data_IF_297730001229
#
_entry.id   IF_297730001229
#
_cell.length_a   1.000
_cell.length_b   1.000
_cell.length_c   1.000
_cell.angle_alpha   90.00
_cell.angle_beta   90.00
_cell.angle_gamma   90.00
#
_symmetry.space_group_name_H-M   'P 1'
#
loop_
_entity.id
_entity.type
_entity.pdbx_description
1 polymer ?
#
# COMPACT_ATOMS: atom_id res chain seq x y z
N UNK A 1 -23.02 1.66 28.62
CA UNK A 1 -22.51 2.36 26.96
C UNK A 1 -21.26 0.96 27.15
N UNK A 2 -21.27 0.25 25.63
CA UNK A 2 -20.48 -0.16 25.01
C UNK A 2 -19.51 0.54 24.33
N UNK A 3 -17.87 0.14 24.55
CA UNK A 3 -17.31 0.64 23.45
C UNK A 3 -17.02 -0.02 22.15
N UNK A 4 -17.48 0.16 20.99
CA UNK A 4 -17.30 -0.35 20.18
C UNK A 4 -15.64 -0.59 19.97
N UNK A 5 -15.49 -2.27 19.80
CA UNK A 5 -13.99 -2.48 19.45
C UNK A 5 -13.85 -2.46 17.78
N UNK A 6 -12.40 -1.54 17.54
CA UNK A 6 -12.46 -1.92 15.98
C UNK A 6 -11.86 -3.36 15.58
N UNK A 7 -12.31 -4.06 14.80
CA UNK A 7 -12.31 -5.50 13.80
C UNK A 7 -11.15 -4.89 12.73
N UNK A 8 -10.72 -3.98 12.53
CA UNK A 8 -9.49 -4.13 10.94
C UNK A 8 -8.56 -2.75 11.44
N UNK A 9 -7.65 -2.96 10.92
CA UNK A 9 -6.62 -1.50 10.71
C UNK A 9 -7.71 -0.92 9.55
N UNK A 10 -7.18 0.83 9.49
CA UNK A 10 -7.55 1.54 8.70
C UNK A 10 -6.40 2.31 7.74
N UNK A 11 -6.14 2.24 6.27
CA UNK A 11 -4.96 2.68 5.94
C UNK A 11 -5.43 3.70 5.09
N UNK A 12 -4.38 4.88 5.31
CA UNK A 12 -4.56 6.32 4.12
C UNK A 12 -3.36 5.73 3.48
N UNK A 13 -3.98 5.75 1.76
CA UNK A 13 -2.22 5.60 0.95
C UNK A 13 -2.50 6.70 0.16
N UNK A 14 -1.23 7.03 -0.05
CA UNK A 14 -0.98 7.97 -1.28
C UNK A 14 0.08 7.53 -1.72
N UNK A 15 0.19 8.53 -2.86
CA UNK A 15 0.89 7.66 -4.06
C UNK A 15 2.27 9.53 -4.27
N UNK A 16 3.18 9.41 -3.95
CA UNK A 16 3.70 10.39 -3.93
C UNK A 16 4.89 10.28 -4.85
N UNK A 17 5.10 9.05 -5.60
CA UNK A 17 6.63 9.19 -6.54
C UNK A 17 6.21 9.48 -7.97
N UNK A 18 6.87 10.45 -8.24
CA UNK A 18 6.96 11.50 -9.11
C UNK A 18 7.61 10.85 -10.34
N UNK A 19 8.34 9.44 -10.57
CA UNK A 19 9.32 9.72 -11.52
C UNK A 19 7.85 8.73 -12.77
N UNK A 20 8.11 9.46 -13.68
CA UNK A 20 7.31 8.91 -15.09
C UNK A 20 7.03 7.14 -15.02
N UNK A 21 7.96 6.71 -14.97
CA UNK A 21 7.60 5.12 -15.22
C UNK A 21 6.04 4.45 -13.85
N UNK A 22 6.41 5.34 -12.60
CA UNK A 22 5.16 5.05 -11.74
C UNK A 22 4.17 6.44 -12.33
N UNK A 23 3.64 6.56 -13.45
CA UNK A 23 2.65 7.60 -13.17
C UNK A 23 1.33 6.97 -12.99
N UNK A 24 0.89 5.53 -13.22
CA UNK A 24 0.08 4.92 -12.71
C UNK A 24 0.53 3.83 -12.13
N UNK A 25 -0.23 2.80 -10.74
CA UNK A 25 0.56 2.64 -10.14
C UNK A 25 -0.83 0.99 -10.16
N UNK A 26 -0.13 -0.12 -9.60
CA UNK A 26 -1.53 -1.00 -9.38
C UNK A 26 -0.88 -1.50 -7.84
N UNK A 27 -1.57 -1.55 -6.83
CA UNK A 27 -1.29 -1.74 -5.36
C UNK A 27 -1.59 -3.00 -4.94
N UNK A 28 -1.02 -4.06 -4.62
CA UNK A 28 -1.62 -5.36 -4.31
C UNK A 28 -1.52 -5.40 -2.58
N UNK A 29 -1.96 -6.29 -2.10
CA UNK A 29 -1.70 -6.26 -0.77
C UNK A 29 -2.54 -8.17 -0.37
N UNK A 30 -1.55 -8.44 -0.18
CA UNK A 30 -0.93 -10.44 -0.30
C UNK A 30 -0.97 -10.99 1.03
N UNK A 31 -1.26 -11.71 1.64
CA UNK A 31 -0.81 -12.80 2.40
C UNK A 31 0.51 -13.70 2.48
N UNK A 32 1.23 -13.63 1.01
CA UNK A 32 2.13 -14.28 0.79
C UNK A 32 3.06 -13.57 -0.10
N UNK A 33 4.00 -13.82 -0.20
CA UNK A 33 4.99 -12.70 -1.12
C UNK A 33 4.83 -13.02 -2.33
N UNK A 34 4.71 -12.08 -3.40
CA UNK A 34 4.46 -12.02 -4.60
C UNK A 34 2.79 -11.74 -4.34
N UNK A 35 2.35 -11.50 -6.31
CA UNK A 35 0.99 -11.16 -6.64
C UNK A 35 0.31 -12.64 -7.62
N UNK A 36 1.07 -13.48 -7.70
CA UNK A 36 0.68 -14.65 -8.57
C UNK A 36 -1.02 -14.95 -8.17
N UNK A 37 -2.09 -14.57 -8.92
CA UNK A 37 -3.60 -14.72 -9.13
C UNK A 37 -4.00 -14.43 -7.81
N UNK A 38 -3.53 -12.97 -7.31
CA UNK A 38 -4.12 -11.88 -7.26
C UNK A 38 -4.62 -10.97 -7.61
N UNK A 39 -5.89 -10.48 -7.16
CA UNK A 39 -6.46 -9.25 -7.90
C UNK A 39 -5.54 -7.39 -6.91
N UNK A 40 -5.07 -6.65 -7.89
CA UNK A 40 -4.90 -5.37 -7.40
C UNK A 40 -6.20 -4.93 -6.20
N UNK A 41 -5.78 -4.40 -5.02
CA UNK A 41 -6.23 -4.20 -3.90
C UNK A 41 -6.89 -2.32 -4.50
N UNK A 42 -5.87 -1.70 -4.56
CA UNK A 42 -6.13 -0.36 -5.72
C UNK A 42 -5.74 -0.61 -7.21
N UNK A 43 -6.25 -0.39 -7.89
CA UNK A 43 -6.01 -0.55 -9.73
C UNK A 43 -5.82 1.12 -10.05
N UNK A 44 -5.04 1.27 -11.05
CA UNK A 44 -4.43 2.49 -11.75
C UNK A 44 -4.64 3.72 -10.62
N UNK A 45 -3.95 3.52 -9.74
CA UNK A 45 -3.24 4.81 -8.66
C UNK A 45 -2.83 5.73 -9.62
N UNK A 46 -3.16 7.24 -9.73
CA UNK A 46 -2.59 8.12 -10.17
C UNK A 46 -1.22 8.51 -9.15
N UNK A 47 -0.42 9.47 -9.88
CA UNK A 47 0.67 10.32 -9.04
C UNK A 47 -0.04 11.26 -8.33
N UNK A 48 0.07 11.74 -7.04
CA UNK A 48 -0.94 12.48 -6.27
C UNK A 48 -2.49 11.99 -5.84
N UNK A 49 -2.53 11.03 -6.63
CA UNK A 49 -4.11 10.57 -5.49
C UNK A 49 -3.53 10.04 -4.30
N UNK A 50 -5.15 10.26 -3.84
CA UNK A 50 -4.93 9.22 -1.95
C UNK A 50 -6.54 8.65 -2.18
N UNK A 51 -6.18 7.45 -1.32
CA UNK A 51 -7.05 6.49 -0.81
C UNK A 51 -7.33 7.00 0.66
N UNK A 52 -8.16 7.00 1.15
CA UNK A 52 -8.82 7.21 2.94
C UNK A 52 -9.42 6.09 3.40
N UNK A 53 -9.43 5.40 3.92
CA UNK A 53 -10.54 4.85 5.09
C UNK A 53 -10.65 3.36 4.81
N UNK A 54 -9.42 3.01 4.04
CA UNK A 54 -9.19 1.43 3.83
C UNK A 54 -8.85 0.51 4.55
N UNK A 55 -10.53 -0.33 4.78
CA UNK A 55 -10.32 -1.16 6.25
C UNK A 55 -9.43 -2.74 5.61
N UNK A 56 -8.69 -3.01 6.16
CA UNK A 56 -7.61 -3.89 5.96
C UNK A 56 -8.16 -5.07 7.55
N UNK A 57 -8.36 -6.24 7.45
CA UNK A 57 -8.37 -7.28 8.20
C UNK A 57 -6.84 -7.36 9.25
N UNK A 58 -6.87 -7.34 10.65
CA UNK A 58 -5.51 -7.49 11.03
C UNK A 58 -4.52 -9.02 11.00
N UNK A 59 -3.30 -8.51 10.71
CA UNK A 59 -2.37 -9.24 10.20
C UNK A 59 -1.15 -8.98 9.07
N UNK A 60 -0.13 -10.01 9.14
CA UNK A 60 0.99 -9.94 8.40
C UNK A 60 0.61 -9.69 6.59
N UNK A 61 0.93 -9.06 6.06
CA UNK A 61 0.58 -8.75 4.50
C UNK A 61 1.79 -8.60 3.56
N UNK A 62 2.34 -8.59 2.42
CA UNK A 62 2.94 -8.09 1.92
C UNK A 62 2.49 -7.32 0.67
N UNK A 63 2.70 -6.22 0.80
CA UNK A 63 2.55 -4.77 -0.24
C UNK A 63 3.48 -4.87 -1.39
N UNK A 64 2.67 -4.76 -2.69
CA UNK A 64 3.35 -5.32 -3.55
C UNK A 64 3.00 -3.99 -4.75
N UNK A 65 3.97 -2.83 -5.21
CA UNK A 65 3.62 -2.01 -6.28
C UNK A 65 4.01 -2.14 -7.50
N UNK A 66 3.34 -2.16 -8.59
CA UNK A 66 3.48 -2.47 -10.48
C UNK A 66 2.98 -1.10 -11.00
N UNK A 67 3.89 -1.12 -12.10
CA UNK A 67 3.13 -0.15 -13.05
C UNK A 67 1.44 -0.89 -13.58
N UNK A 68 0.72 0.44 -13.76
CA UNK A 68 -0.76 -0.08 -13.64
C UNK A 68 -0.48 -1.09 -15.33
N UNK A 69 -1.80 -2.19 -14.80
CA UNK A 69 -2.13 -3.45 -15.67
C UNK A 69 -0.77 -3.99 -16.25
N UNK A 70 0.48 -4.10 -15.44
CA UNK A 70 1.69 -4.38 -15.77
C UNK A 70 2.46 -5.29 -14.70
N UNK A 71 1.83 -6.41 -14.46
CA UNK A 71 2.52 -6.78 -13.26
C UNK A 71 3.48 -7.68 -13.32
N UNK A 72 4.88 -7.45 -14.65
CA UNK A 72 5.70 -7.90 -14.55
C UNK A 72 6.77 -6.93 -14.43
N UNK A 73 6.14 -5.51 -14.22
CA UNK A 73 7.17 -4.09 -13.83
C UNK A 73 6.62 -3.84 -12.57
N UNK A 74 7.49 -4.36 -11.70
CA UNK A 74 7.59 -4.25 -10.03
C UNK A 74 7.90 -3.02 -9.83
N UNK A 75 7.54 -2.18 -9.15
CA UNK A 75 8.80 -1.38 -8.37
C UNK A 75 8.60 -0.95 -7.11
N UNK A 76 7.61 -1.70 -6.43
CA UNK A 76 7.94 -2.45 -4.78
C UNK A 76 7.72 -3.46 -4.86
N UNK A 77 8.86 -4.91 -4.00
CA UNK A 77 8.23 -6.17 -4.69
C UNK A 77 8.20 -6.55 -2.80
N UNK A 78 6.62 -7.43 -2.92
CA UNK A 78 6.49 -7.89 -1.55
C UNK A 78 7.37 -7.26 -0.08
N UNK A 79 6.96 -6.13 -0.19
CA UNK A 79 7.30 -5.15 1.14
C UNK A 79 6.49 -5.27 2.59
N UNK A 80 6.86 -6.20 3.56
CA UNK A 80 6.09 -6.83 4.57
C UNK A 80 5.46 -6.07 5.43
N UNK A 81 4.53 -5.68 5.77
CA UNK A 81 3.50 -5.03 7.14
C UNK A 81 3.07 -5.80 7.99
N UNK A 82 3.15 -5.14 8.93
CA UNK A 82 2.02 -5.95 10.02
C UNK A 82 0.77 -5.09 10.43
N UNK A 83 -0.17 -5.07 9.98
CA UNK A 83 -1.79 -4.37 10.56
C UNK A 83 -2.33 -4.79 11.63
N UNK A 84 -2.93 -3.85 12.37
CA UNK A 84 -3.46 -4.05 13.78
C UNK A 84 -4.90 -3.71 14.16
N UNK A 85 -5.43 -4.04 14.62
CA UNK A 85 -7.17 -3.57 14.84
C UNK A 85 -7.22 -2.77 15.55
N UNK A 86 -7.89 -1.45 15.26
CA UNK A 86 -7.78 -0.59 15.39
C UNK A 86 -6.79 0.62 15.20
N UNK A 87 -5.85 0.25 14.52
CA UNK A 87 -4.84 1.15 14.20
C UNK A 87 -4.67 1.55 12.83
N UNK A 88 -4.69 3.34 12.86
CA UNK A 88 -4.20 4.15 11.48
C UNK A 88 -3.33 3.92 11.06
N UNK A 89 -3.14 3.53 9.63
CA UNK A 89 -1.48 3.69 9.31
C UNK A 89 -1.77 4.62 8.19
N UNK A 90 -0.83 5.85 8.28
CA UNK A 90 -0.57 6.60 6.95
C UNK A 90 0.71 5.74 6.25
N UNK A 91 0.70 5.85 4.74
CA UNK A 91 1.02 4.38 3.34
C UNK A 91 1.45 5.60 2.61
N UNK A 92 2.96 6.44 2.23
CA UNK A 92 2.79 7.25 1.00
C UNK A 92 4.57 6.00 0.40
N UNK A 93 4.19 5.70 -1.19
CA UNK A 93 4.50 5.66 -1.82
C UNK A 93 5.86 6.89 -2.77
N UNK A 94 6.87 6.56 -2.29
CA UNK A 94 7.39 7.79 -2.37
C UNK A 94 8.94 7.49 -3.71
N UNK A 95 9.45 8.19 -4.40
CA UNK A 95 11.12 8.16 -5.54
C UNK A 95 11.89 7.80 -4.11
N UNK A 96 12.76 6.55 -4.42
CA UNK A 96 14.08 6.51 -3.76
C UNK A 96 14.88 7.10 -4.58
N UNK A 97 15.61 8.18 -3.92
CA UNK A 97 16.59 8.97 -4.46
C UNK A 97 18.11 8.53 -4.70
N UNK A 98 18.56 7.11 -4.71
CA UNK A 98 19.16 6.06 -5.52
C UNK A 98 18.46 5.52 -6.45
N UNK A 99 19.06 6.29 -7.86
CA UNK A 99 19.03 5.12 -8.97
C UNK A 99 17.75 4.58 -9.07
N UNK A 100 16.85 6.30 -9.22
CA UNK A 100 15.62 5.50 -9.98
C UNK A 100 14.85 4.50 -9.45
N UNK A 101 15.00 4.05 -7.54
CA UNK A 101 13.99 3.47 -7.08
C UNK A 101 12.73 4.02 -6.32
N UNK A 102 12.12 2.86 -5.36
CA UNK A 102 10.77 3.70 -5.34
C UNK A 102 11.02 3.65 -3.70
N UNK A 103 10.26 3.72 -2.73
CA UNK A 103 9.94 3.49 -1.09
C UNK A 103 8.53 3.61 -0.89
N UNK A 104 8.48 3.09 -0.22
CA UNK A 104 6.95 3.08 1.13
C UNK A 104 7.10 3.43 2.22
N UNK A 105 6.50 4.28 2.78
CA UNK A 105 6.92 4.66 3.80
C UNK A 105 5.47 4.22 4.65
N UNK A 106 5.53 3.92 6.01
CA UNK A 106 4.58 3.34 6.73
C UNK A 106 4.52 4.15 8.12
N UNK A 107 3.28 4.34 8.52
CA UNK A 107 3.07 5.11 9.91
C UNK A 107 2.05 5.23 10.41
N UNK A 108 2.49 4.58 11.71
CA UNK A 108 1.00 4.56 12.82
C UNK A 108 0.63 6.02 13.18
N UNK A 109 -0.35 6.04 12.90
CA UNK A 109 -0.65 7.78 13.32
C UNK A 109 -1.77 7.84 14.46
N UNK A 110 -2.19 6.64 14.98
CA UNK A 110 -2.91 6.37 15.87
C UNK A 110 -2.69 7.18 17.11
N UNK A 111 -3.07 8.15 18.01
CA UNK A 111 -2.89 8.61 19.19
C UNK A 111 -2.63 7.51 20.41
#
# INVERSE_FOLDING_TARGET
MRRAVATSATLNVTHAAANPVAEMVDIYLTTSVGIKGSDPTITNFAYKESAKGLYVAAGTYYVTVTVAGNPDAVAIDSLPVDLMNGVVYQVVAIDDGNNGGFNLLVDDITD
#
